data_IF_947443343974
#
_entry.id   IF_947443343974
#
_cell.length_a   1.000
_cell.length_b   1.000
_cell.length_c   1.000
_cell.angle_alpha   90.00
_cell.angle_beta   90.00
_cell.angle_gamma   90.00
#
_symmetry.space_group_name_H-M   'P 1'
#
loop_
_entity.id
_entity.type
_entity.pdbx_description
1 polymer ?
#
# COMPACT_ATOMS: atom_id res chain seq x y z
N UNK A 1 12.44 2.87 -5.86
CA UNK A 1 11.31 2.34 -7.23
C UNK A 1 10.45 2.70 -5.83
N UNK A 2 9.59 3.72 -5.54
CA UNK A 2 8.30 4.11 -4.11
C UNK A 2 7.37 3.32 -4.28
N UNK A 3 6.56 2.96 -5.29
CA UNK A 3 5.45 2.08 -5.52
C UNK A 3 5.48 0.50 -6.10
N UNK A 4 4.87 -0.75 -5.29
CA UNK A 4 5.38 -1.83 -5.43
C UNK A 4 3.96 -2.57 -5.07
N UNK A 5 3.82 -3.48 -6.17
CA UNK A 5 2.39 -4.26 -5.68
C UNK A 5 3.04 -5.38 -4.51
N UNK A 6 1.94 -5.68 -3.62
CA UNK A 6 1.94 -6.71 -2.72
C UNK A 6 2.20 -8.20 -3.43
N UNK A 7 2.82 -9.29 -2.71
CA UNK A 7 2.97 -10.66 -2.98
C UNK A 7 1.82 -11.37 -2.01
N UNK A 8 1.25 -11.83 -3.34
CA UNK A 8 0.12 -12.69 -2.62
C UNK A 8 -1.34 -11.67 -2.93
N UNK A 9 -1.54 -10.54 -3.36
CA UNK A 9 -2.47 -9.77 -2.87
C UNK A 9 -2.73 -9.08 -4.35
N UNK A 10 -4.03 -9.35 -5.08
CA UNK A 10 -4.95 -9.19 -6.21
C UNK A 10 -4.52 -7.83 -6.47
N UNK A 11 -4.75 -6.74 -5.69
CA UNK A 11 -5.35 -5.36 -6.17
C UNK A 11 -4.38 -4.59 -4.90
N UNK A 12 -3.35 -4.97 -4.52
CA UNK A 12 -3.03 -4.02 -3.32
C UNK A 12 -1.49 -3.71 -3.31
N UNK A 13 -1.31 -2.37 -2.91
CA UNK A 13 0.05 -1.66 -3.34
C UNK A 13 0.42 -0.70 -2.34
N UNK A 14 1.23 -0.92 -2.51
CA UNK A 14 2.28 0.27 -1.43
C UNK A 14 3.37 1.42 -2.07
N UNK A 15 3.06 2.38 -1.73
CA UNK A 15 4.26 3.54 -1.94
C UNK A 15 4.94 4.32 -0.63
N UNK A 16 6.20 4.03 -0.40
CA UNK A 16 7.19 4.27 0.23
C UNK A 16 7.15 5.80 0.65
N UNK A 17 7.18 6.35 1.47
CA UNK A 17 7.57 8.19 1.39
C UNK A 17 8.39 7.70 2.75
N UNK A 18 9.86 7.69 2.89
CA UNK A 18 10.18 7.89 4.39
C UNK A 18 10.29 6.51 5.15
N UNK A 19 10.06 6.96 6.22
CA UNK A 19 9.35 5.68 7.44
C UNK A 19 8.26 5.33 7.28
N UNK A 20 7.12 6.18 6.62
CA UNK A 20 5.85 5.90 6.13
C UNK A 20 5.12 5.26 4.47
N UNK A 21 4.16 3.85 5.21
CA UNK A 21 3.99 3.75 3.74
C UNK A 21 2.56 4.22 3.62
N UNK A 22 2.19 4.21 2.31
CA UNK A 22 0.37 4.31 1.60
C UNK A 22 0.08 3.29 1.04
N UNK A 23 -1.12 2.60 1.57
CA UNK A 23 -1.52 1.29 0.97
C UNK A 23 -2.70 1.72 0.25
N UNK A 24 -2.80 1.44 -0.92
CA UNK A 24 -3.80 1.28 -1.73
C UNK A 24 -4.05 0.10 -2.62
N UNK A 25 -5.27 0.58 -3.15
CA UNK A 25 -5.96 -0.49 -4.19
C UNK A 25 -6.76 -0.03 -5.56
N UNK A 26 -6.35 -0.46 -6.35
CA UNK A 26 -6.35 -0.57 -7.62
C UNK A 26 -8.40 -1.17 -8.23
N UNK A 27 -8.72 -0.61 -8.40
CA UNK A 27 -10.07 -1.06 -9.09
C UNK A 27 -11.11 -0.78 -10.47
N UNK A 28 -10.41 -1.81 -11.19
CA UNK A 28 -10.54 -0.89 -12.53
C UNK A 28 -9.51 0.28 -12.90
N UNK A 29 -10.66 1.35 -13.27
CA UNK A 29 -9.69 2.96 -13.40
C UNK A 29 -9.36 3.84 -12.28
N UNK A 30 -10.08 3.27 -11.16
CA UNK A 30 -10.35 3.81 -9.66
C UNK A 30 -8.93 3.49 -8.46
N UNK A 31 -8.81 4.32 -8.01
CA UNK A 31 -7.28 4.14 -7.35
C UNK A 31 -7.70 4.30 -5.97
N UNK A 32 -8.02 3.60 -5.17
CA UNK A 32 -8.64 4.05 -3.67
C UNK A 32 -7.48 4.08 -2.58
N UNK A 33 -6.97 5.01 -2.01
CA UNK A 33 -6.07 5.27 -0.69
C UNK A 33 -6.76 4.52 0.40
N UNK A 34 -6.51 3.53 1.23
CA UNK A 34 -7.30 2.68 1.96
C UNK A 34 -6.22 3.39 3.74
N UNK A 35 -4.52 3.51 3.48
CA UNK A 35 -4.19 3.78 4.89
C UNK A 35 -3.05 4.32 4.68
N UNK A 36 -2.73 5.11 5.62
CA UNK A 36 -1.06 5.94 5.66
C UNK A 36 -0.56 5.19 7.08
N UNK A 37 0.31 4.52 7.20
CA UNK A 37 0.87 3.26 8.28
C UNK A 37 2.49 3.98 8.21
N UNK A 38 2.90 3.87 9.49
CA UNK A 38 4.39 4.00 9.53
C UNK A 38 5.14 2.53 9.47
N UNK A 39 6.29 2.33 9.06
CA UNK A 39 6.81 1.10 8.62
C UNK A 39 6.39 -0.09 9.26
N UNK A 40 6.79 0.11 10.80
CA UNK A 40 6.35 -1.13 11.72
C UNK A 40 5.17 -1.52 11.95
N UNK A 41 3.97 -0.84 11.57
CA UNK A 41 2.46 -1.01 11.08
C UNK A 41 2.03 -1.52 10.18
N UNK A 42 2.78 -1.33 9.27
CA UNK A 42 2.35 -1.42 7.48
C UNK A 42 1.99 -2.91 7.72
N UNK A 43 3.31 -3.63 7.53
CA UNK A 43 2.67 -5.27 7.55
C UNK A 43 2.02 -5.97 8.40
N UNK A 44 1.63 -5.52 9.45
CA UNK A 44 0.47 -5.79 10.66
C UNK A 44 -1.10 -5.15 9.81
N UNK A 45 -0.78 -4.12 9.51
CA UNK A 45 -2.69 -3.93 9.35
C UNK A 45 -2.77 -3.64 7.87
N UNK A 46 -2.42 -4.09 6.49
CA UNK A 46 -2.41 -3.65 5.17
C UNK A 46 -1.73 -5.24 4.57
N UNK A 47 -1.67 -5.50 3.50
CA UNK A 47 -3.46 -5.11 2.61
C UNK A 47 -4.28 -5.06 3.50
#
# INVERSE_FOLDING_TARGET
KNIKKLKGEENAYRIRLGDYRIGFFIKGDTIIFSRVLHRREFDRYFP
#
